data_IF_295713086091
#
_entry.id   IF_295713086091
#
_cell.length_a   1.000
_cell.length_b   1.000
_cell.length_c   1.000
_cell.angle_alpha   90.00
_cell.angle_beta   90.00
_cell.angle_gamma   90.00
#
_symmetry.space_group_name_H-M   'P 1'
#
loop_
_entity.id
_entity.type
_entity.pdbx_description
1 polymer ?
#
# COMPACT_ATOMS: atom_id res chain seq x y z
N UNK A 1 5.26 37.14 31.62
CA UNK A 1 3.84 36.53 31.17
C UNK A 1 3.75 37.61 29.58
N UNK A 2 3.95 36.92 28.56
CA UNK A 2 3.66 37.38 27.22
C UNK A 2 2.87 37.59 27.37
N UNK A 3 2.20 38.86 26.94
CA UNK A 3 0.48 39.03 26.50
C UNK A 3 0.27 38.74 25.09
N UNK A 4 -0.99 38.05 25.01
CA UNK A 4 -1.21 37.53 23.96
C UNK A 4 -1.60 38.95 23.29
N UNK A 5 -1.45 39.12 22.24
CA UNK A 5 -1.95 40.50 21.69
C UNK A 5 -2.03 39.73 19.93
N UNK A 6 -3.50 40.61 19.25
CA UNK A 6 -3.54 40.43 17.97
C UNK A 6 -2.71 41.07 16.82
N UNK A 7 -2.21 40.15 16.31
CA UNK A 7 -1.10 40.34 15.46
C UNK A 7 -1.61 41.41 14.80
N UNK A 8 -2.88 41.45 14.16
CA UNK A 8 -3.12 42.52 12.98
C UNK A 8 -3.28 43.88 13.56
N UNK A 9 -4.05 44.15 14.93
CA UNK A 9 -4.39 45.24 15.54
C UNK A 9 -3.79 45.52 16.47
N UNK A 10 -3.21 44.47 17.27
CA UNK A 10 -2.57 44.86 18.69
C UNK A 10 -3.29 44.58 20.04
N UNK A 11 -4.81 44.45 19.23
CA UNK A 11 -5.26 44.22 21.15
C UNK A 11 -5.43 43.00 21.62
N UNK A 12 -5.82 43.29 23.57
CA UNK A 12 -5.41 42.24 23.97
C UNK A 12 -7.00 41.10 23.64
N UNK A 13 -8.36 41.55 23.15
CA UNK A 13 -9.64 41.13 23.34
C UNK A 13 -9.37 39.88 22.10
N UNK A 14 -9.07 38.97 22.49
CA UNK A 14 -9.20 37.98 21.71
C UNK A 14 -9.89 36.40 21.88
N UNK A 15 -11.00 36.00 21.48
CA UNK A 15 -11.61 34.65 21.90
C UNK A 15 -10.77 33.50 21.35
N UNK A 16 -10.91 32.42 21.79
CA UNK A 16 -10.01 31.57 21.72
C UNK A 16 -11.18 30.10 21.24
N UNK A 17 -11.19 29.45 20.12
CA UNK A 17 -12.51 28.58 19.40
C UNK A 17 -11.15 27.22 19.67
N UNK A 18 -11.79 26.14 20.35
CA UNK A 18 -11.59 24.58 19.60
C UNK A 18 -12.13 24.03 19.27
N UNK A 19 -11.72 23.55 17.79
CA UNK A 19 -12.51 22.71 17.25
C UNK A 19 -12.22 21.24 17.28
N UNK A 20 -12.36 20.28 17.40
CA UNK A 20 -12.12 18.35 17.12
C UNK A 20 -11.52 18.46 16.05
N UNK A 21 -10.35 17.29 15.58
CA UNK A 21 -10.20 17.31 14.51
C UNK A 21 -9.16 15.69 14.45
N UNK A 22 -9.89 14.85 13.51
CA UNK A 22 -9.18 13.44 13.42
C UNK A 22 -8.10 13.28 12.54
N UNK A 23 -7.18 13.04 12.82
CA UNK A 23 -5.83 12.81 12.44
C UNK A 23 -5.62 10.97 12.00
N UNK A 24 -5.47 10.42 10.71
CA UNK A 24 -5.72 9.41 10.83
C UNK A 24 -4.31 8.78 10.02
N UNK A 25 -3.93 7.48 10.70
CA UNK A 25 -2.92 7.01 9.93
C UNK A 25 -2.91 5.34 9.84
N UNK A 26 -2.41 5.10 8.21
CA UNK A 26 -2.84 3.38 8.29
C UNK A 26 -2.22 2.26 8.74
N UNK A 27 -3.05 1.32 10.03
CA UNK A 27 -2.30 0.52 10.91
C UNK A 27 -2.08 1.14 12.11
N UNK A 28 -2.16 3.01 12.14
CA UNK A 28 -1.97 3.56 13.22
C UNK A 28 -3.17 4.07 14.40
N UNK A 29 -4.38 3.97 13.08
CA UNK A 29 -5.16 4.20 13.76
C UNK A 29 -5.98 6.03 13.61
N UNK A 30 -6.43 6.14 14.54
CA UNK A 30 -6.83 7.75 14.90
C UNK A 30 -6.89 8.39 15.46
N UNK A 31 -6.32 9.59 15.85
CA UNK A 31 -6.40 10.60 17.06
C UNK A 31 -6.87 11.43 16.69
N UNK A 32 -8.01 12.28 17.81
CA UNK A 32 -8.69 13.41 17.64
C UNK A 32 -7.74 14.30 18.59
N UNK A 33 -7.61 15.56 18.14
CA UNK A 33 -6.93 16.54 18.73
C UNK A 33 -7.68 17.72 18.40
N UNK A 34 -7.62 18.77 20.03
CA UNK A 34 -8.17 20.31 19.08
C UNK A 34 -7.18 21.08 18.56
N UNK A 35 -8.03 21.49 17.04
CA UNK A 35 -7.31 22.83 16.98
C UNK A 35 -7.81 23.98 17.16
N UNK A 36 -6.79 24.87 17.68
CA UNK A 36 -7.01 26.18 18.53
C UNK A 36 -7.25 27.30 16.82
N UNK A 37 -8.47 28.09 16.71
CA UNK A 37 -8.69 29.41 16.45
C UNK A 37 -9.07 30.51 16.91
N UNK A 38 -8.21 31.39 17.23
CA UNK A 38 -8.13 32.62 17.71
C UNK A 38 -8.88 34.01 16.94
N UNK A 39 -9.67 34.58 17.03
CA UNK A 39 -10.59 35.10 16.88
C UNK A 39 -10.08 37.06 17.81
N UNK A 40 -9.82 37.89 16.94
CA UNK A 40 -9.92 39.04 17.55
C UNK A 40 -11.35 40.14 17.25
N UNK A 41 -11.78 40.37 18.47
CA UNK A 41 -13.27 40.69 18.77
C UNK A 41 -13.37 42.43 18.30
N UNK A 42 -11.77 43.09 17.90
CA UNK A 42 -11.87 44.38 17.75
C UNK A 42 -11.39 44.60 16.09
N UNK A 43 -10.69 43.77 15.44
CA UNK A 43 -10.82 43.59 13.90
C UNK A 43 -11.14 42.50 13.07
N UNK A 44 -11.61 41.72 14.00
CA UNK A 44 -12.19 40.67 13.21
C UNK A 44 -11.10 39.42 12.92
N UNK A 45 -10.13 39.33 13.07
CA UNK A 45 -8.38 39.10 12.30
C UNK A 45 -9.34 37.51 12.89
N UNK A 46 -8.85 36.36 12.52
CA UNK A 46 -8.58 35.01 12.58
C UNK A 46 -7.82 34.11 12.56
N UNK A 47 -7.34 33.21 13.31
CA UNK A 47 -5.90 32.46 12.73
C UNK A 47 -5.20 31.89 13.93
N UNK A 48 -4.17 30.88 14.33
CA UNK A 48 -3.52 30.41 15.08
C UNK A 48 -2.70 31.62 15.48
N UNK A 49 -2.83 32.66 16.44
CA UNK A 49 -2.00 33.77 16.67
C UNK A 49 -0.74 33.31 17.35
N UNK A 50 -0.54 32.27 17.70
CA UNK A 50 -0.16 31.82 18.94
C UNK A 50 1.04 30.48 18.73
N UNK A 51 0.60 29.87 17.19
CA UNK A 51 1.22 29.22 16.18
C UNK A 51 1.28 27.98 17.53
N UNK A 52 0.20 27.61 17.87
CA UNK A 52 -0.24 26.40 19.24
C UNK A 52 -0.55 25.30 18.12
N UNK A 53 -0.65 25.38 17.08
CA UNK A 53 -1.40 24.25 16.11
C UNK A 53 -0.56 23.01 15.27
N UNK A 54 0.78 24.18 14.81
CA UNK A 54 1.63 22.73 14.33
C UNK A 54 2.29 21.86 15.66
N UNK A 55 2.87 22.28 15.95
CA UNK A 55 2.87 21.41 17.48
C UNK A 55 2.20 20.40 17.75
N UNK A 56 0.96 20.93 18.04
CA UNK A 56 -0.21 19.71 18.25
C UNK A 56 -0.49 18.78 16.95
N UNK A 57 -0.39 19.41 15.71
CA UNK A 57 -1.10 17.96 14.35
C UNK A 57 0.50 17.50 14.36
N UNK A 58 1.63 18.11 14.66
CA UNK A 58 3.10 17.51 14.43
C UNK A 58 2.92 16.21 15.40
N UNK A 59 2.37 16.31 16.53
CA UNK A 59 2.71 15.14 17.48
C UNK A 59 1.90 13.99 17.52
N UNK A 60 0.73 14.79 17.55
CA UNK A 60 -0.36 13.43 17.11
C UNK A 60 -0.25 12.74 16.00
N UNK A 61 0.36 13.07 14.76
CA UNK A 61 0.96 12.67 13.58
C UNK A 61 2.33 11.40 14.15
N UNK A 62 3.36 12.64 14.84
CA UNK A 62 4.32 11.24 14.94
C UNK A 62 3.77 10.25 16.30
N UNK A 63 2.45 10.20 16.80
CA UNK A 63 2.22 9.26 17.82
C UNK A 63 1.41 7.82 17.39
N UNK A 64 0.76 8.51 15.95
CA UNK A 64 -0.01 7.69 14.77
C UNK A 64 0.94 6.96 14.28
N UNK A 65 1.85 7.72 14.05
CA UNK A 65 3.48 7.05 13.31
C UNK A 65 4.00 5.61 13.62
N UNK A 66 4.33 6.47 14.96
CA UNK A 66 4.95 5.42 16.18
C UNK A 66 4.07 4.07 16.31
N UNK A 67 2.73 4.28 16.65
CA UNK A 67 1.71 3.13 16.89
C UNK A 67 1.56 2.36 15.44
N UNK A 68 1.77 2.68 14.46
CA UNK A 68 1.55 2.42 13.20
C UNK A 68 2.67 1.31 12.57
N UNK A 69 4.10 1.08 13.16
CA UNK A 69 5.14 0.77 13.11
C UNK A 69 5.10 -0.23 14.25
N UNK A 70 4.40 -0.15 15.54
CA UNK A 70 4.34 -0.93 15.98
C UNK A 70 3.36 -2.16 16.04
N UNK A 71 2.48 -1.66 15.73
CA UNK A 71 1.60 -2.97 14.89
C UNK A 71 1.88 -3.57 13.81
N UNK A 72 2.49 -2.82 12.52
CA UNK A 72 2.82 -3.54 12.00
C UNK A 72 3.59 -4.29 11.87
N UNK A 73 4.57 -4.39 12.52
CA UNK A 73 5.93 -4.97 13.93
C UNK A 73 5.34 -6.52 14.44
N UNK A 74 4.17 -5.79 15.21
CA UNK A 74 3.93 -6.75 15.98
C UNK A 74 2.93 -7.88 15.09
N UNK A 75 2.40 -7.41 13.95
CA UNK A 75 1.79 -8.69 12.62
C UNK A 75 2.65 -9.45 12.31
N UNK A 76 3.55 -8.65 11.91
CA UNK A 76 4.72 -9.81 11.06
C UNK A 76 5.59 -11.35 11.99
N UNK A 77 5.28 -10.67 13.22
CA UNK A 77 5.69 -11.71 14.36
C UNK A 77 4.20 -12.68 14.61
N UNK A 78 3.38 -12.24 15.13
CA UNK A 78 2.10 -12.82 14.98
C UNK A 78 1.46 -13.97 13.56
N UNK A 79 1.65 -13.61 12.58
CA UNK A 79 1.03 -14.25 11.71
C UNK A 79 1.22 -13.78 10.36
N UNK A 80 2.81 -13.40 10.38
CA UNK A 80 3.74 -13.77 9.31
C UNK A 80 5.20 -15.08 9.77
N UNK A 81 4.52 -15.55 11.09
CA UNK A 81 5.91 -16.28 11.37
C UNK A 81 7.37 -15.44 10.88
N UNK A 82 7.68 -14.63 10.60
CA UNK A 82 8.81 -13.77 10.56
C UNK A 82 9.94 -13.25 12.04
N UNK A 83 10.61 -13.57 11.84
CA UNK A 83 11.62 -12.72 12.83
C UNK A 83 11.97 -11.45 12.57
N UNK A 84 12.30 -10.61 13.66
CA UNK A 84 12.43 -9.46 13.47
C UNK A 84 14.26 -9.59 12.92
N UNK A 85 15.44 -10.36 13.04
CA UNK A 85 16.39 -10.56 12.66
C UNK A 85 16.49 -11.41 10.82
N UNK A 86 15.69 -11.65 10.58
CA UNK A 86 15.29 -12.62 8.96
C UNK A 86 15.06 -11.40 8.52
N UNK A 87 13.79 -10.08 8.65
CA UNK A 87 13.32 -8.96 7.97
C UNK A 87 14.51 -8.10 7.95
N UNK A 88 15.50 -7.79 8.99
CA UNK A 88 16.14 -6.86 8.89
C UNK A 88 17.90 -7.24 8.26
N UNK A 89 17.63 -8.64 8.10
CA UNK A 89 19.03 -9.25 7.08
C UNK A 89 18.46 -9.59 5.72
N UNK A 90 17.08 -9.30 5.69
CA UNK A 90 16.44 -9.50 3.91
C UNK A 90 16.56 -7.85 3.40
N UNK A 91 16.07 -6.85 4.37
CA UNK A 91 16.14 -5.27 4.09
C UNK A 91 17.59 -4.72 3.94
N UNK A 92 18.25 -5.69 4.49
CA UNK A 92 20.20 -4.88 4.39
C UNK A 92 19.76 -3.98 5.73
N UNK A 93 19.06 -3.82 6.48
CA UNK A 93 19.30 -3.03 7.73
C UNK A 93 20.45 -3.32 8.66
N UNK A 94 20.46 -2.64 9.72
CA UNK A 94 21.44 -2.90 10.71
C UNK A 94 20.75 -3.54 11.84
N UNK A 95 21.35 -4.98 12.57
CA UNK A 95 20.62 -4.94 13.90
C UNK A 95 20.09 -4.72 14.72
N UNK A 96 18.94 -4.95 15.01
CA UNK A 96 18.49 -4.01 16.21
C UNK A 96 17.24 -2.97 15.70
N UNK A 97 17.41 -2.72 14.50
CA UNK A 97 16.94 -1.58 13.89
C UNK A 97 15.49 -1.55 14.16
N UNK A 98 14.51 -2.67 13.92
CA UNK A 98 13.40 -2.89 13.91
C UNK A 98 12.93 -3.31 15.26
N UNK A 99 13.79 -3.65 16.16
CA UNK A 99 13.75 -3.61 17.57
C UNK A 99 13.75 -2.37 18.48
N UNK A 100 14.47 -1.44 17.97
CA UNK A 100 14.41 -0.62 18.33
C UNK A 100 13.19 0.85 17.69
N UNK A 101 12.43 0.52 16.64
CA UNK A 101 11.43 1.42 16.10
C UNK A 101 10.44 0.74 16.67
N UNK A 102 10.02 -0.98 16.84
CA UNK A 102 9.04 -1.24 17.61
C UNK A 102 8.65 -0.92 18.85
N UNK A 103 9.83 -0.63 19.68
CA UNK A 103 10.13 0.01 21.07
C UNK A 103 10.16 1.44 21.11
N UNK A 104 9.80 2.27 19.99
CA UNK A 104 10.12 3.48 19.99
C UNK A 104 11.44 4.75 20.67
N UNK A 105 12.39 3.29 20.42
CA UNK A 105 13.59 4.19 20.64
C UNK A 105 14.35 5.00 19.91
N UNK A 106 14.05 5.08 18.50
CA UNK A 106 14.42 5.44 17.35
C UNK A 106 13.24 5.77 16.63
N UNK A 107 12.81 6.94 15.30
CA UNK A 107 12.06 6.85 14.61
C UNK A 107 12.80 6.65 13.52
N UNK A 108 11.43 5.68 12.42
CA UNK A 108 12.15 5.56 11.17
C UNK A 108 12.30 6.81 10.19
N UNK A 109 13.06 6.98 9.11
CA UNK A 109 12.93 7.60 8.37
C UNK A 109 11.58 7.69 7.25
N UNK A 110 10.89 8.83 7.14
CA UNK A 110 9.54 8.42 5.95
C UNK A 110 10.05 7.63 4.82
N UNK A 111 10.85 7.52 4.26
CA UNK A 111 11.37 6.20 3.42
C UNK A 111 11.06 4.46 4.55
N UNK A 112 11.57 4.37 5.44
CA UNK A 112 11.41 2.97 5.76
C UNK A 112 9.91 3.01 6.98
N UNK A 113 9.34 4.38 7.29
CA UNK A 113 7.94 4.23 7.26
C UNK A 113 6.97 3.94 6.13
N UNK A 114 7.19 4.20 5.21
CA UNK A 114 6.90 3.96 3.58
C UNK A 114 7.25 2.40 3.37
N UNK A 115 8.28 1.49 3.38
CA UNK A 115 8.87 0.64 3.17
C UNK A 115 8.02 -0.40 4.41
N UNK A 116 7.90 -0.11 5.51
CA UNK A 116 7.02 -1.13 5.95
C UNK A 116 5.18 -1.60 6.04
N UNK A 117 5.13 0.11 5.38
CA UNK A 117 3.71 -0.07 4.97
C UNK A 117 3.42 -1.21 3.74
N UNK A 118 4.76 -0.98 2.64
CA UNK A 118 4.40 -1.50 1.83
C UNK A 118 4.59 -3.20 2.32
N UNK A 119 5.20 -3.44 2.61
CA UNK A 119 5.26 -4.90 3.56
C UNK A 119 4.26 -5.43 4.54
N UNK A 120 3.61 -4.12 4.82
CA UNK A 120 2.42 -5.22 5.44
C UNK A 120 1.73 -5.19 4.41
N UNK A 121 1.31 -4.49 3.76
CA UNK A 121 0.58 -4.91 2.24
C UNK A 121 0.66 -6.32 1.40
N UNK A 122 2.10 -6.26 1.07
CA UNK A 122 2.92 -6.72 0.11
C UNK A 122 3.89 -7.75 0.96
N UNK A 123 3.22 -9.01 1.58
CA UNK A 123 4.60 -9.50 2.92
C UNK A 123 5.19 -10.27 1.98
N UNK A 124 5.20 -10.84 0.66
CA UNK A 124 6.02 -11.23 -0.32
C UNK A 124 6.92 -11.05 -0.99
N UNK A 125 6.85 -9.79 -0.66
CA UNK A 125 8.02 -8.55 -1.07
C UNK A 125 9.17 -9.04 0.07
N UNK A 126 9.16 -9.69 1.15
CA UNK A 126 10.26 -9.99 1.90
C UNK A 126 11.26 -11.18 1.30
N UNK A 127 10.27 -11.68 0.59
CA UNK A 127 10.96 -13.42 0.10
C UNK A 127 11.34 -12.96 -1.43
N UNK A 128 11.52 -11.99 -1.92
CA UNK A 128 11.87 -10.83 -3.06
C UNK A 128 13.26 -10.71 -2.51
N UNK A 129 13.23 -9.87 -0.95
CA UNK A 129 14.49 -9.12 -0.43
C UNK A 129 15.46 -10.27 -0.45
N UNK A 130 14.84 -11.44 0.47
CA UNK A 130 16.16 -12.32 0.42
C UNK A 130 16.69 -13.27 0.09
N UNK A 131 15.67 -12.78 -1.78
CA UNK A 131 16.44 -13.35 -3.42
C UNK A 131 17.11 -11.82 -3.65
N UNK A 132 17.36 -10.80 -2.84
CA UNK A 132 18.50 -10.12 -3.51
C UNK A 132 17.97 -9.20 -4.56
N UNK A 133 16.79 -9.08 -4.51
CA UNK A 133 15.90 -8.81 -5.58
C UNK A 133 15.99 -9.02 -7.36
N UNK A 134 16.34 -10.13 -7.37
CA UNK A 134 16.09 -10.93 -8.40
C UNK A 134 15.30 -10.75 -9.51
N UNK A 135 15.62 -10.29 -10.34
CA UNK A 135 14.54 -9.98 -11.26
C UNK A 135 12.96 -10.74 -11.54
N UNK A 136 13.81 -12.19 -11.88
CA UNK A 136 13.36 -12.95 -12.19
C UNK A 136 12.95 -14.15 -11.56
N UNK A 137 13.61 -14.30 -10.40
CA UNK A 137 13.15 -14.57 -9.00
C UNK A 137 11.96 -14.00 -8.37
N UNK A 138 11.91 -12.73 -8.42
CA UNK A 138 10.84 -11.72 -8.02
C UNK A 138 9.75 -11.60 -8.93
N UNK A 139 9.63 -11.72 -9.94
CA UNK A 139 8.41 -12.04 -11.10
C UNK A 139 7.92 -13.56 -10.66
N UNK A 140 8.61 -14.39 -10.12
CA UNK A 140 8.20 -15.83 -9.90
C UNK A 140 7.07 -15.81 -8.65
N UNK A 141 7.72 -15.25 -7.35
CA UNK A 141 7.27 -14.81 -6.79
C UNK A 141 5.62 -14.04 -6.11
N UNK A 142 6.03 -13.34 -7.38
CA UNK A 142 4.87 -12.24 -7.76
C UNK A 142 3.70 -13.03 -7.90
N UNK A 143 3.99 -13.80 -9.33
CA UNK A 143 3.12 -14.88 -10.22
C UNK A 143 2.44 -15.62 -8.98
N UNK A 144 3.46 -16.34 -8.43
CA UNK A 144 3.01 -17.85 -7.40
C UNK A 144 1.69 -16.85 -6.23
N UNK A 145 2.22 -15.66 -5.63
CA UNK A 145 1.37 -14.85 -4.80
C UNK A 145 -0.34 -14.70 -5.16
N UNK A 146 -0.10 -14.02 -6.75
CA UNK A 146 -0.81 -13.50 -6.82
C UNK A 146 -2.31 -14.69 -7.49
N UNK A 147 -1.68 -15.96 -8.45
CA UNK A 147 -2.24 -17.30 -8.18
C UNK A 147 -2.46 -17.88 -6.81
N UNK A 148 -2.00 -17.81 -6.23
CA UNK A 148 -2.50 -18.38 -4.75
C UNK A 148 -3.62 -17.75 -4.18
N UNK A 149 -3.75 -16.65 -4.22
CA UNK A 149 -4.57 -15.56 -3.83
C UNK A 149 -5.86 -15.73 -4.66
N UNK A 150 -5.70 -15.61 -5.77
CA UNK A 150 -6.72 -15.82 -6.96
C UNK A 150 -7.51 -17.35 -6.50
N UNK A 151 -6.73 -18.60 -6.82
CA UNK A 151 -7.48 -19.87 -6.29
C UNK A 151 -7.87 -19.69 -4.80
N UNK A 152 -8.04 -19.11 -3.92
CA UNK A 152 -8.36 -18.80 -2.52
C UNK A 152 -9.55 -18.20 -2.77
N UNK A 153 -10.10 -17.35 -3.82
CA UNK A 153 -11.33 -16.69 -3.99
C UNK A 153 -12.18 -17.18 -5.13
N UNK A 154 -11.66 -18.43 -5.62
CA UNK A 154 -12.35 -19.01 -6.83
C UNK A 154 -13.10 -20.56 -5.82
N UNK A 155 -14.22 -20.32 -5.69
CA UNK A 155 -15.22 -21.02 -5.17
C UNK A 155 -15.16 -21.90 -6.49
N UNK A 156 -14.46 -23.35 -6.45
CA UNK A 156 -14.95 -24.25 -7.49
C UNK A 156 -16.62 -24.95 -7.62
N UNK A 157 -16.82 -24.80 -8.30
CA UNK A 157 -18.20 -25.45 -8.36
C UNK A 157 -17.66 -26.79 -9.26
N UNK A 158 -17.69 -28.06 -8.52
CA UNK A 158 -17.72 -29.07 -9.00
C UNK A 158 -17.27 -29.76 -10.43
N UNK A 159 -17.90 -28.76 -11.19
CA UNK A 159 -17.82 -29.18 -12.78
C UNK A 159 -16.50 -28.86 -13.13
N UNK A 160 -15.83 -28.02 -12.73
CA UNK A 160 -14.14 -27.90 -13.55
C UNK A 160 -13.25 -28.73 -13.14
N UNK A 161 -13.55 -29.63 -12.19
CA UNK A 161 -12.58 -30.47 -11.61
C UNK A 161 -12.29 -31.68 -12.64
N UNK A 162 -13.49 -32.02 -13.17
CA UNK A 162 -12.82 -32.97 -14.49
C UNK A 162 -12.00 -32.99 -15.01
N UNK A 163 -11.63 -31.63 -15.75
CA UNK A 163 -10.53 -31.18 -16.79
C UNK A 163 -9.23 -30.99 -15.94
N UNK A 164 -9.32 -29.96 -14.61
CA UNK A 164 -7.92 -29.27 -14.31
C UNK A 164 -7.21 -30.68 -13.03
N UNK A 165 -6.32 -31.46 -13.46
CA UNK A 165 -5.91 -31.98 -12.57
C UNK A 165 -4.77 -31.14 -12.19
N UNK A 166 -4.90 -30.51 -10.63
CA UNK A 166 -4.67 -30.07 -9.87
C UNK A 166 -3.70 -30.78 -8.89
N UNK A 167 -2.01 -31.45 -9.42
CA UNK A 167 -1.78 -31.83 -8.57
C UNK A 167 -1.10 -31.25 -7.40
N UNK A 168 -2.02 -31.33 -5.69
CA UNK A 168 -0.92 -30.96 -4.84
C UNK A 168 -0.03 -31.76 -4.49
N UNK A 169 1.19 -31.21 -4.94
CA UNK A 169 2.39 -31.61 -4.04
C UNK A 169 3.81 -30.25 -3.92
N UNK A 170 4.63 -30.50 -2.89
CA UNK A 170 5.32 -29.65 -3.18
C UNK A 170 6.50 -29.21 -3.92
N UNK A 171 5.73 -29.02 -4.98
CA UNK A 171 6.85 -28.24 -6.29
C UNK A 171 5.42 -27.88 -7.41
N UNK A 172 5.35 -26.77 -7.19
CA UNK A 172 4.81 -25.92 -7.73
C UNK A 172 4.79 -25.82 -9.33
N UNK A 173 5.24 -26.19 -10.11
CA UNK A 173 5.27 -26.01 -11.60
C UNK A 173 4.06 -26.43 -12.06
N UNK A 174 3.07 -24.81 -12.39
CA UNK A 174 2.30 -24.49 -12.92
C UNK A 174 2.56 -25.47 -14.41
N UNK A 175 2.18 -26.18 -14.83
CA UNK A 175 1.68 -27.04 -16.09
C UNK A 175 0.84 -26.27 -16.71
N UNK A 176 0.44 -25.20 -17.17
CA UNK A 176 -0.49 -24.80 -18.58
C UNK A 176 -0.43 -25.57 -19.61
N UNK A 177 -0.66 -26.68 -19.43
CA UNK A 177 -0.91 -27.71 -20.81
C UNK A 177 -2.29 -26.50 -21.42
N UNK A 178 -1.73 -25.73 -22.62
CA UNK A 178 -2.74 -25.36 -23.69
C UNK A 178 -3.66 -26.37 -24.05
N UNK A 179 -4.99 -26.63 -23.77
CA UNK A 179 -5.36 -28.00 -24.40
C UNK A 179 -5.49 -26.82 -26.04
N UNK A 180 -5.31 -27.58 -27.06
CA UNK A 180 -5.43 -27.30 -28.50
C UNK A 180 -6.85 -27.59 -28.97
N UNK A 181 -7.88 -28.39 -28.03
CA UNK A 181 -9.24 -28.17 -28.66
C UNK A 181 -9.76 -26.66 -28.63
N UNK A 182 -9.27 -25.64 -28.10
CA UNK A 182 -10.01 -24.76 -28.04
C UNK A 182 -9.46 -23.36 -29.28
N UNK A 183 -8.34 -23.80 -29.40
CA UNK A 183 -7.41 -23.49 -31.20
C UNK A 183 -8.64 -23.75 -32.08
N UNK A 184 -9.11 -25.27 -32.11
CA UNK A 184 -9.38 -25.40 -33.21
C UNK A 184 -11.14 -25.00 -33.62
N UNK A 185 -11.80 -24.84 -32.44
CA UNK A 185 -13.08 -23.91 -32.40
C UNK A 185 -12.75 -22.80 -32.61
N UNK A 186 -11.95 -21.91 -32.04
CA UNK A 186 -11.94 -20.94 -32.42
C UNK A 186 -11.77 -20.43 -34.14
N UNK A 187 -10.64 -21.10 -34.65
CA UNK A 187 -10.15 -21.10 -36.11
C UNK A 187 -11.15 -21.58 -36.84
N UNK A 188 -11.94 -22.29 -36.52
CA UNK A 188 -13.38 -23.00 -37.41
C UNK A 188 -14.68 -21.60 -37.24
N UNK A 189 -14.57 -20.92 -36.23
CA UNK A 189 -15.35 -19.87 -36.42
C UNK A 189 -14.98 -18.81 -37.07
N UNK A 190 -13.49 -18.91 -37.02
CA UNK A 190 -13.14 -17.27 -37.58
C UNK A 190 -13.04 -17.65 -39.16
N UNK A 191 -12.54 -18.90 -39.87
CA UNK A 191 -12.88 -19.09 -41.11
C UNK A 191 -14.29 -18.81 -41.73
N UNK A 192 -15.07 -19.47 -41.29
CA UNK A 192 -16.88 -18.88 -41.68
C UNK A 192 -16.97 -17.38 -41.77
N UNK A 193 -16.85 -16.38 -40.88
CA UNK A 193 -16.85 -15.47 -40.92
C UNK A 193 -15.71 -14.70 -41.89
N UNK A 194 -15.03 -15.17 -42.27
CA UNK A 194 -13.80 -14.45 -43.18
C UNK A 194 -13.92 -14.74 -44.82
N UNK A 195 -15.04 -15.97 -44.71
CA UNK A 195 -15.01 -15.92 -46.23
C UNK A 195 -16.59 -15.49 -46.93
N UNK A 196 -17.72 -14.60 -46.44
CA UNK A 196 -18.54 -13.79 -46.58
C UNK A 196 -18.32 -12.38 -46.47
N UNK A 197 -17.06 -11.75 -46.00
CA UNK A 197 -16.65 -10.31 -46.14
C UNK A 197 -15.95 -9.71 -47.28
N UNK A 198 -15.49 -10.73 -47.99
CA UNK A 198 -14.57 -10.00 -48.92
C UNK A 198 -14.84 -9.87 -50.20
N UNK A 199 -15.68 -8.77 -50.23
CA UNK A 199 -16.42 -8.44 -51.50
C UNK A 199 -16.46 -6.77 -51.64
N UNK A 200 -15.51 -5.81 -51.12
CA UNK A 200 -15.75 -4.51 -51.57
C UNK A 200 -14.06 -3.95 -50.70
N UNK A 201 -13.23 -3.40 -51.60
CA UNK A 201 -12.03 -2.74 -51.13
C UNK A 201 -12.11 -1.44 -50.56
N UNK A 202 -11.25 -0.49 -50.20
CA UNK A 202 -10.25 0.21 -50.84
C UNK A 202 -9.33 0.31 -50.71
N UNK A 203 -8.25 0.19 -51.45
CA UNK A 203 -6.76 0.73 -51.27
C UNK A 203 -6.57 1.58 -50.72
N UNK A 204 -5.93 1.85 -49.68
CA UNK A 204 -5.03 3.42 -49.34
C UNK A 204 -3.38 3.02 -49.60
N UNK A 205 -2.96 3.85 -50.78
CA UNK A 205 -1.39 4.10 -50.85
C UNK A 205 -0.84 5.23 -49.85
N UNK A 206 0.13 4.18 -49.30
CA UNK A 206 0.95 5.13 -48.22
C UNK A 206 2.29 5.73 -48.72
N UNK A 207 2.54 7.06 -49.86
CA UNK A 207 3.78 7.66 -49.82
C UNK A 207 4.80 7.48 -48.97
N UNK A 208 5.86 7.13 -48.93
CA UNK A 208 7.18 7.06 -48.22
C UNK A 208 7.87 8.95 -48.12
N UNK A 209 7.84 9.10 -46.76
CA UNK A 209 8.91 9.84 -46.48
C UNK A 209 9.25 9.31 -45.22
#
# INVERSE_FOLDING_TARGET
MTKKICPACGTEDIIERKTPHLINEAFGGGREIDIVEDRCKVCGTVGDFFSQNDALISEAIDQCKSLAVKNILQDFLDHAATSMSSMERALELPQRTLTKWKNGQTKPSAAGFALLKMLRIFPWLLDVAENKFDYEKGQRIHINEAVRKLVSHISFDDTLSSNLKISTSYNFAFNLTYDDSFQKEYNEHVSQEAIEGLSEAPTILIEQY
#
